data_IF_628607139096
#
_entry.id   IF_628607139096
#
_cell.length_a   1.000
_cell.length_b   1.000
_cell.length_c   1.000
_cell.angle_alpha   90.00
_cell.angle_beta   90.00
_cell.angle_gamma   90.00
#
_symmetry.space_group_name_H-M   'P 1'
#
loop_
_entity.id
_entity.type
_entity.pdbx_description
1 polymer ?
#
# COMPACT_ATOMS: atom_id res chain seq x y z
N UNK A 1 14.00 -3.70 6.73
CA UNK A 1 14.10 -5.18 6.15
C UNK A 1 13.03 -5.60 4.65
N UNK A 2 13.54 -5.61 3.51
CA UNK A 2 13.32 -5.06 2.34
C UNK A 2 12.24 -6.53 1.68
N UNK A 3 11.03 -7.30 1.79
CA UNK A 3 10.32 -8.54 1.74
C UNK A 3 11.12 -9.30 0.20
N UNK A 4 12.06 -9.02 -0.76
CA UNK A 4 12.17 -8.77 -2.10
C UNK A 4 11.25 -9.12 -2.56
N UNK A 5 11.26 -8.85 -4.12
CA UNK A 5 10.17 -9.00 -5.26
C UNK A 5 9.33 -10.20 -5.18
N UNK A 6 7.66 -9.94 -5.36
CA UNK A 6 6.84 -11.05 -4.83
C UNK A 6 6.55 -11.20 -6.15
N UNK A 7 5.79 -12.32 -6.78
CA UNK A 7 5.36 -13.04 -7.95
C UNK A 7 3.91 -12.21 -7.52
N UNK A 8 3.32 -11.31 -8.41
CA UNK A 8 1.92 -10.91 -8.56
C UNK A 8 0.28 -12.55 -8.45
N UNK A 9 0.91 -13.57 -8.76
CA UNK A 9 0.36 -14.86 -8.53
C UNK A 9 0.06 -15.10 -7.02
N UNK A 10 1.46 -14.80 -6.41
CA UNK A 10 1.57 -15.28 -4.87
C UNK A 10 0.69 -14.05 -4.26
N UNK A 11 1.29 -13.07 -4.50
CA UNK A 11 0.47 -12.03 -3.44
C UNK A 11 -0.94 -11.85 -3.94
N UNK A 12 -1.66 -11.99 -4.82
CA UNK A 12 -2.99 -12.32 -5.47
C UNK A 12 -3.35 -13.92 -4.67
N UNK A 13 -2.98 -15.33 -4.25
CA UNK A 13 -3.24 -16.22 -3.86
C UNK A 13 -3.40 -15.61 -1.82
N UNK A 14 -2.84 -14.99 -1.55
CA UNK A 14 -2.70 -14.31 -0.25
C UNK A 14 -3.81 -13.36 0.08
N UNK A 15 -4.64 -13.47 -0.71
CA UNK A 15 -5.68 -12.29 -0.42
C UNK A 15 -7.37 -12.82 -1.26
N UNK A 16 -8.07 -12.82 -0.29
CA UNK A 16 -9.29 -13.40 -0.25
C UNK A 16 -9.93 -12.53 -1.64
N UNK A 17 -10.58 -13.40 -2.21
CA UNK A 17 -11.29 -13.08 -3.19
C UNK A 17 -10.35 -12.49 -4.22
N UNK A 18 -9.11 -12.68 -4.22
CA UNK A 18 -8.49 -11.77 -5.59
C UNK A 18 -8.01 -12.62 -6.85
N UNK A 19 -8.36 -12.14 -7.66
CA UNK A 19 -7.26 -12.69 -9.05
C UNK A 19 -6.38 -12.47 -9.89
N UNK A 20 -5.52 -12.86 -10.50
CA UNK A 20 -4.85 -12.31 -11.86
C UNK A 20 -5.32 -12.04 -13.04
N UNK A 21 -5.61 -11.08 -13.73
CA UNK A 21 -5.64 -10.58 -15.32
C UNK A 21 -4.27 -10.57 -15.21
N UNK A 22 -3.87 -10.91 -16.80
CA UNK A 22 -2.57 -11.30 -17.37
C UNK A 22 -1.57 -11.92 -17.12
N UNK A 23 -0.09 -11.35 -17.19
CA UNK A 23 1.29 -12.25 -16.52
C UNK A 23 1.51 -12.14 -15.02
N UNK A 24 0.70 -13.57 -14.35
CA UNK A 24 0.80 -13.97 -13.14
C UNK A 24 2.57 -14.15 -12.30
N UNK A 25 3.26 -13.91 -13.87
CA UNK A 25 4.48 -14.26 -12.46
C UNK A 25 5.88 -12.50 -12.50
N UNK A 26 4.71 -11.89 -13.14
CA UNK A 26 5.74 -10.24 -12.96
C UNK A 26 5.77 -10.26 -11.65
N UNK A 27 7.32 -9.16 -10.91
CA UNK A 27 7.52 -8.98 -9.52
C UNK A 27 7.19 -7.68 -9.19
N UNK A 28 6.89 -8.05 -8.44
CA UNK A 28 6.39 -6.31 -7.56
C UNK A 28 6.99 -6.13 -6.20
N UNK A 29 7.74 -5.18 -6.50
CA UNK A 29 8.08 -4.68 -4.76
C UNK A 29 7.84 -4.10 -4.00
N UNK A 30 7.01 -2.62 -4.63
CA UNK A 30 6.09 -1.84 -3.32
C UNK A 30 5.11 -1.45 -4.36
N UNK A 31 4.36 -0.88 -3.06
CA UNK A 31 2.51 -0.49 -3.44
C UNK A 31 2.23 0.79 -3.93
N UNK A 32 2.77 1.56 -5.05
CA UNK A 32 2.47 3.05 -4.74
C UNK A 32 0.98 3.29 -5.09
N UNK A 33 0.39 4.28 -4.11
CA UNK A 33 -0.93 4.44 -4.42
C UNK A 33 -1.16 6.29 -4.99
N UNK A 34 0.05 7.20 -5.21
CA UNK A 34 0.28 7.99 -6.00
C UNK A 34 0.89 7.99 -7.36
N UNK A 35 0.52 7.92 -8.25
CA UNK A 35 1.24 7.86 -9.26
C UNK A 35 2.57 8.84 -9.40
N UNK A 36 2.55 9.88 -8.89
CA UNK A 36 3.96 10.78 -8.58
C UNK A 36 4.64 10.11 -7.84
N UNK A 37 4.81 8.72 -6.99
CA UNK A 37 5.64 7.91 -6.30
C UNK A 37 5.82 6.96 -6.46
N UNK A 38 5.59 6.34 -7.88
CA UNK A 38 5.63 5.49 -8.44
C UNK A 38 7.24 5.08 -8.34
N UNK A 39 7.73 4.16 -8.71
CA UNK A 39 8.92 3.70 -8.66
C UNK A 39 8.97 2.41 -9.65
N UNK A 40 10.55 2.05 -10.27
CA UNK A 40 10.25 0.94 -11.19
C UNK A 40 10.06 -0.14 -10.54
N UNK A 41 9.21 -1.02 -10.64
CA UNK A 41 8.79 -2.45 -9.81
C UNK A 41 7.67 -2.57 -9.01
N UNK A 42 6.77 -1.37 -8.88
CA UNK A 42 6.47 -1.23 -8.30
C UNK A 42 4.45 -1.25 -8.50
N UNK A 43 4.00 -1.94 -7.86
CA UNK A 43 2.07 -2.59 -7.87
C UNK A 43 1.55 -1.50 -7.72
N UNK A 44 0.87 -0.23 -8.81
CA UNK A 44 0.00 0.42 -8.58
C UNK A 44 -1.65 0.26 -8.27
N UNK A 45 -1.81 1.24 -7.26
CA UNK A 45 -3.17 0.60 -6.53
C UNK A 45 -4.18 1.72 -7.40
N UNK A 46 -4.72 1.65 -7.84
CA UNK A 46 -6.53 2.27 -8.24
C UNK A 46 -7.14 2.04 -7.68
N UNK A 47 -7.28 3.36 -6.27
CA UNK A 47 -7.85 3.41 -5.40
C UNK A 47 -9.13 4.54 -5.82
N UNK A 48 -10.20 3.88 -6.16
CA UNK A 48 -11.89 4.58 -6.38
C UNK A 48 -11.50 6.04 -4.89
N UNK A 49 -11.73 7.27 -4.79
CA UNK A 49 -11.87 8.03 -4.43
C UNK A 49 -12.89 8.97 -4.69
N UNK A 50 -13.23 9.59 -3.90
CA UNK A 50 -14.37 11.25 -3.50
C UNK A 50 -14.34 11.77 -4.61
N UNK A 51 -13.26 12.25 -5.11
CA UNK A 51 -12.55 13.50 -6.19
C UNK A 51 -11.80 13.07 -7.18
N UNK A 52 -11.69 11.73 -7.15
CA UNK A 52 -10.57 11.00 -8.17
C UNK A 52 -10.18 9.70 -8.50
N UNK A 53 -10.65 9.20 -9.62
CA UNK A 53 -10.46 7.57 -9.74
C UNK A 53 -9.30 6.96 -10.25
N UNK A 54 -8.29 6.13 -9.55
CA UNK A 54 -7.42 6.04 -9.76
C UNK A 54 -6.61 5.13 -10.72
N UNK A 55 -7.95 4.91 -11.53
CA UNK A 55 -7.67 4.70 -13.04
C UNK A 55 -7.31 5.30 -13.78
N UNK A 56 -7.70 7.06 -13.89
CA UNK A 56 -7.11 8.33 -14.71
C UNK A 56 -5.64 8.55 -14.87
N UNK A 57 -4.98 7.79 -13.69
CA UNK A 57 -3.37 7.95 -12.90
C UNK A 57 -2.62 6.72 -13.59
N UNK A 58 -3.46 5.49 -14.55
CA UNK A 58 -2.64 4.60 -15.01
C UNK A 58 -1.45 4.67 -16.10
N UNK A 59 -1.61 5.83 -16.71
CA UNK A 59 -0.87 5.91 -17.78
C UNK A 59 0.60 6.72 -17.34
N UNK A 60 0.09 7.33 -16.26
CA UNK A 60 1.67 8.08 -15.43
C UNK A 60 1.68 7.31 -14.69
N UNK A 61 1.52 6.58 -13.45
CA UNK A 61 2.12 5.09 -13.34
C UNK A 61 2.75 4.38 -14.02
N UNK A 62 2.78 4.29 -14.82
CA UNK A 62 3.04 3.00 -15.67
C UNK A 62 4.09 3.75 -16.65
N UNK A 63 4.50 5.30 -16.79
CA UNK A 63 5.49 6.01 -17.13
C UNK A 63 6.32 5.88 -16.23
N UNK A 64 6.21 6.09 -15.15
CA UNK A 64 7.51 5.89 -13.92
C UNK A 64 7.32 4.45 -13.35
N UNK A 65 7.41 3.58 -14.30
CA UNK A 65 8.05 2.20 -13.80
C UNK A 65 7.40 1.33 -13.62
N UNK A 66 5.65 1.14 -13.06
CA UNK A 66 4.59 0.32 -12.60
C UNK A 66 4.48 -0.73 -13.86
N UNK A 67 4.63 -1.70 -12.77
CA UNK A 67 4.78 -3.32 -13.39
C UNK A 67 3.61 -3.83 -13.24
N UNK A 68 2.66 -3.33 -12.37
CA UNK A 68 1.45 -4.27 -12.38
C UNK A 68 0.34 -3.24 -11.91
N UNK A 69 -1.04 -3.36 -11.79
CA UNK A 69 -2.11 -2.28 -10.97
C UNK A 69 -2.53 -3.08 -10.54
N UNK A 70 -3.16 -2.92 -8.84
CA UNK A 70 -4.27 -3.21 -8.12
C UNK A 70 -5.33 -2.67 -8.53
N UNK A 71 -6.62 -3.50 -8.93
CA UNK A 71 -7.93 -2.84 -8.98
C UNK A 71 -9.32 -3.69 -8.77
N UNK A 72 -10.37 -2.92 -8.81
CA UNK A 72 -11.53 -3.66 -8.56
C UNK A 72 -11.69 -4.56 -9.83
N UNK A 73 -13.31 -5.41 -9.84
CA UNK A 73 -13.94 -5.70 -11.02
C UNK A 73 -14.24 -4.75 -12.06
N UNK A 74 -14.54 -3.74 -11.70
CA UNK A 74 -14.86 -2.53 -13.09
C UNK A 74 -13.46 -1.88 -13.61
N UNK A 75 -12.52 -2.06 -13.06
CA UNK A 75 -11.47 -1.24 -13.35
C UNK A 75 -10.85 -2.39 -14.19
N UNK A 76 -11.25 -3.69 -13.96
CA UNK A 76 -10.35 -4.43 -14.48
C UNK A 76 -11.33 -4.58 -16.24
N UNK A 77 -12.41 -4.24 -16.04
CA UNK A 77 -13.05 -4.03 -17.19
C UNK A 77 -12.94 -3.03 -18.08
N UNK A 78 -12.66 -1.89 -17.52
CA UNK A 78 -12.68 -0.71 -18.04
C UNK A 78 -11.12 -0.91 -18.91
N UNK A 79 -10.26 -1.26 -17.84
CA UNK A 79 -8.96 -1.39 -18.79
C UNK A 79 -8.54 -2.60 -20.44
N UNK A 80 -9.60 -3.13 -20.05
CA UNK A 80 -9.82 -4.28 -20.72
C UNK A 80 -10.39 -3.84 -22.11
N UNK A 81 -11.39 -3.27 -22.14
CA UNK A 81 -12.07 -2.87 -22.87
C UNK A 81 -11.72 -1.38 -23.91
N UNK A 82 -10.87 -0.79 -22.90
CA UNK A 82 -9.85 0.19 -23.31
C UNK A 82 -8.93 0.23 -23.95
N UNK A 83 -8.21 -1.30 -23.96
CA UNK A 83 -7.14 -2.19 -24.52
C UNK A 83 -7.97 -2.64 -26.12
N UNK A 84 -9.16 -3.45 -25.86
CA UNK A 84 -9.82 -3.75 -27.28
C UNK A 84 -9.93 -2.49 -28.38
N UNK A 85 -10.52 -1.20 -27.96
CA UNK A 85 -10.38 -0.27 -28.53
C UNK A 85 -9.68 0.42 -29.05
N UNK A 86 -8.47 1.13 -28.44
CA UNK A 86 -6.79 1.69 -28.85
C UNK A 86 -6.07 1.11 -29.37
N UNK A 87 -6.10 -0.36 -29.73
CA UNK A 87 -5.07 -1.26 -30.08
C UNK A 87 -3.97 -1.98 -28.56
N UNK A 88 -3.10 -2.41 -28.99
CA UNK A 88 -2.14 -2.50 -27.97
C UNK A 88 -1.89 -1.62 -27.26
N UNK A 89 -1.66 -0.44 -28.03
CA UNK A 89 -0.87 1.25 -26.90
C UNK A 89 -2.29 1.52 -26.41
N UNK A 90 -3.18 1.11 -25.92
CA UNK A 90 -4.11 1.45 -25.01
C UNK A 90 -3.30 2.03 -23.56
N UNK A 91 -4.09 2.86 -22.50
CA UNK A 91 -3.01 2.88 -21.59
C UNK A 91 -3.51 1.93 -20.36
N UNK A 92 -2.64 1.18 -20.04
CA UNK A 92 -3.22 -0.12 -19.25
C UNK A 92 -3.32 -1.68 -19.96
N UNK A 93 -3.20 -1.35 -21.57
CA UNK A 93 -3.43 -2.90 -22.41
C UNK A 93 -2.38 -3.88 -21.94
N UNK A 94 -2.60 -4.94 -22.12
CA UNK A 94 -1.15 -5.56 -21.50
C UNK A 94 -0.75 -6.04 -20.22
N UNK A 95 -1.24 -4.63 -19.43
CA UNK A 95 -0.42 -4.83 -17.82
C UNK A 95 -0.87 -5.63 -17.36
N UNK A 96 -0.19 -6.58 -16.29
CA UNK A 96 -0.66 -7.62 -15.33
C UNK A 96 -1.58 -7.25 -14.05
N UNK A 97 -2.67 -7.53 -13.68
CA UNK A 97 -3.60 -6.64 -13.03
C UNK A 97 -3.69 -7.70 -11.65
N UNK A 98 -3.37 -7.35 -10.56
CA UNK A 98 -4.49 -7.53 -9.16
C UNK A 98 -5.61 -7.24 -9.45
N UNK A 99 -6.54 -8.07 -9.37
CA UNK A 99 -8.42 -7.76 -9.19
C UNK A 99 -8.46 -8.55 -7.85
N UNK A 100 -9.08 -7.37 -7.39
CA UNK A 100 -9.50 -7.30 -5.52
C UNK A 100 -10.95 -6.96 -5.61
N UNK A 101 -11.88 -7.72 -4.63
CA UNK A 101 -13.24 -6.99 -4.51
C UNK A 101 -13.47 -5.87 -3.97
N UNK A 102 -12.31 -4.85 -3.67
CA UNK A 102 -12.17 -3.12 -2.69
C UNK A 102 -10.43 -2.87 -2.74
N UNK A 103 -9.93 -2.35 -3.81
CA UNK A 103 -8.70 -1.71 -3.59
C UNK A 103 -8.32 -1.55 -2.03
N UNK A 104 -9.19 -0.45 -1.99
CA UNK A 104 -8.99 0.31 -0.12
C UNK A 104 -8.49 -0.29 0.74
N UNK A 105 -9.57 -1.86 0.76
CA UNK A 105 -9.79 -2.99 1.64
C UNK A 105 -8.26 -3.64 1.85
N UNK A 106 -8.27 -3.97 0.32
CA UNK A 106 -6.92 -4.70 -0.05
C UNK A 106 -5.38 -4.07 0.76
N UNK A 107 -5.50 -2.91 0.19
CA UNK A 107 -3.94 -2.19 0.50
C UNK A 107 -3.38 -2.21 1.74
N UNK A 108 -3.98 -2.71 2.70
CA UNK A 108 -3.44 -2.92 4.31
C UNK A 108 -2.73 -4.65 3.75
N UNK A 109 -3.15 -5.54 3.24
CA UNK A 109 -2.64 -6.99 3.15
C UNK A 109 -1.69 -6.84 2.26
N UNK A 110 -1.74 -5.88 1.05
CA UNK A 110 -0.95 -6.14 0.15
C UNK A 110 0.57 -5.26 0.83
N UNK A 111 0.33 -4.14 1.38
CA UNK A 111 1.56 -3.08 1.68
C UNK A 111 2.17 -4.14 2.93
N UNK A 112 1.27 -4.99 3.67
CA UNK A 112 1.75 -5.90 4.66
C UNK A 112 2.79 -7.15 4.32
N UNK A 113 2.38 -7.86 2.94
CA UNK A 113 2.89 -8.57 2.67
C UNK A 113 4.04 -8.11 1.73
N UNK A 114 4.25 -7.12 0.95
CA UNK A 114 5.05 -6.65 0.38
C UNK A 114 6.57 -5.75 1.41
N UNK A 115 5.87 -5.59 2.90
CA UNK A 115 7.20 -5.22 3.82
C UNK A 115 6.98 -6.43 4.81
N UNK A 116 7.27 -7.54 4.19
CA UNK A 116 7.51 -8.84 5.15
C UNK A 116 6.64 -8.56 6.72
N UNK A 117 5.69 -8.07 6.81
CA UNK A 117 4.75 -7.99 7.68
C UNK A 117 5.27 -7.29 8.81
N UNK A 118 6.01 -6.19 9.10
CA UNK A 118 7.20 -5.47 10.18
C UNK A 118 5.96 -5.83 11.31
N UNK A 119 4.52 -5.50 11.56
CA UNK A 119 4.02 -5.68 12.58
C UNK A 119 4.23 -7.45 13.20
N UNK A 120 4.50 -8.23 12.67
CA UNK A 120 4.89 -9.47 13.68
C UNK A 120 5.87 -9.92 14.36
N UNK A 121 6.75 -8.80 13.82
CA UNK A 121 8.21 -8.91 14.46
C UNK A 121 8.38 -7.88 15.71
N UNK A 122 7.06 -6.92 15.78
CA UNK A 122 7.53 -6.42 17.09
C UNK A 122 6.13 -6.26 17.64
N UNK A 123 6.10 -6.06 18.97
CA UNK A 123 4.34 -5.69 19.60
C UNK A 123 3.77 -3.86 19.62
N UNK A 124 2.92 -4.09 18.71
CA UNK A 124 2.05 -3.36 18.21
C UNK A 124 0.62 -2.92 19.14
N UNK A 125 0.67 -1.72 19.95
CA UNK A 125 -0.03 -1.49 20.79
C UNK A 125 -0.45 -0.03 20.19
N UNK A 126 -2.27 -0.46 19.94
CA UNK A 126 -3.21 0.21 19.79
C UNK A 126 -3.85 1.21 20.44
N UNK A 127 -3.89 2.51 20.05
CA UNK A 127 -4.47 3.93 21.48
C UNK A 127 -6.14 3.97 20.98
N UNK A 128 -6.79 4.22 21.44
CA UNK A 128 -8.02 4.41 20.55
C UNK A 128 -9.12 5.71 21.48
N UNK A 129 -9.73 5.93 21.21
CA UNK A 129 -10.40 6.84 22.34
C UNK A 129 -10.87 8.41 21.74
N UNK A 130 -12.06 9.03 21.72
CA UNK A 130 -11.89 10.53 21.97
C UNK A 130 -10.76 11.59 21.89
N UNK A 131 -10.34 11.49 23.34
CA UNK A 131 -9.96 11.82 24.33
C UNK A 131 -8.51 11.10 25.14
N UNK A 132 -7.84 11.52 25.09
CA UNK A 132 -6.36 11.28 25.89
C UNK A 132 -5.71 9.86 25.04
N UNK A 133 -5.52 9.86 23.77
CA UNK A 133 -4.53 9.02 23.22
C UNK A 133 -3.23 9.64 22.96
N UNK A 134 -3.16 10.57 22.82
CA UNK A 134 -1.21 11.05 22.79
C UNK A 134 -0.90 11.20 24.06
N UNK A 135 -1.80 11.25 25.10
CA UNK A 135 -1.26 11.33 26.47
C UNK A 135 -1.09 9.62 26.87
N UNK A 136 -1.86 8.86 26.52
CA UNK A 136 -1.30 7.31 26.97
C UNK A 136 -0.36 6.84 25.94
N UNK A 137 -0.16 7.43 25.04
CA UNK A 137 1.17 7.11 24.02
C UNK A 137 2.24 7.48 24.84
N UNK A 138 2.48 9.00 25.12
CA UNK A 138 4.11 9.71 25.97
C UNK A 138 3.68 8.67 27.28
N UNK A 139 2.79 8.28 27.55
CA UNK A 139 3.40 7.58 28.80
C UNK A 139 3.74 6.38 28.71
N UNK A 140 3.60 5.49 28.02
CA UNK A 140 3.60 4.14 27.51
C UNK A 140 5.06 4.43 27.39
N UNK A 141 5.39 5.55 25.78
CA UNK A 141 6.76 5.68 25.55
C UNK A 141 7.76 5.86 26.70
N UNK A 142 7.14 6.95 28.11
CA UNK A 142 8.29 6.89 29.24
C UNK A 142 8.94 5.70 30.16
N UNK A 143 7.54 4.62 30.31
CA UNK A 143 7.95 3.61 30.44
C UNK A 143 8.55 2.68 29.57
N UNK A 144 8.24 2.20 28.72
CA UNK A 144 9.68 1.76 28.12
C UNK A 144 10.65 2.11 28.14
N UNK A 145 10.87 3.65 27.79
CA UNK A 145 12.30 4.09 27.74
C UNK A 145 13.01 4.36 29.12
N UNK A 146 12.07 4.20 30.20
CA UNK A 146 12.46 3.47 31.63
C UNK A 146 13.07 2.59 31.70
N UNK A 147 12.54 1.67 30.79
CA UNK A 147 12.73 0.02 31.17
C UNK A 147 14.07 -0.27 30.08
N UNK A 148 14.46 1.30 29.48
CA UNK A 148 15.57 0.68 28.28
C UNK A 148 15.11 -0.23 27.49
N UNK A 149 14.23 0.07 26.49
CA UNK A 149 13.47 -1.01 26.13
C UNK A 149 13.17 -0.11 24.27
N UNK A 150 14.28 -0.49 23.22
CA UNK A 150 13.88 0.19 22.24
C UNK A 150 12.20 0.12 21.67
N UNK A 151 11.78 1.25 21.54
CA UNK A 151 10.01 1.42 21.00
C UNK A 151 10.25 2.52 20.18
N UNK A 152 9.02 3.09 19.69
CA UNK A 152 8.70 3.84 18.98
C UNK A 152 7.10 4.70 18.83
N UNK A 153 6.70 5.76 18.28
CA UNK A 153 5.56 6.04 18.71
C UNK A 153 5.07 6.86 17.21
N UNK A 154 3.75 6.38 17.27
CA UNK A 154 2.89 7.38 15.76
C UNK A 154 1.83 8.00 15.97
N UNK A 155 1.68 9.23 16.05
CA UNK A 155 0.57 9.99 16.10
C UNK A 155 0.43 11.42 16.40
N UNK A 156 -0.10 12.12 16.78
CA UNK A 156 -0.30 13.19 16.35
C UNK A 156 0.68 14.69 16.10
N UNK A 157 1.83 14.44 17.56
CA UNK A 157 3.05 14.55 17.37
C UNK A 157 4.48 14.42 16.79
N UNK A 158 3.93 13.09 15.64
CA UNK A 158 5.04 12.52 14.51
C UNK A 158 5.23 11.33 14.79
N UNK A 159 6.34 10.55 14.36
CA UNK A 159 6.98 9.57 14.69
C UNK A 159 7.81 9.94 15.65
N UNK A 160 8.02 9.01 15.97
CA UNK A 160 9.04 8.84 17.20
C UNK A 160 9.81 7.52 16.90
N UNK A 161 10.89 7.48 16.79
CA UNK A 161 12.42 6.00 17.04
C UNK A 161 13.17 6.46 17.99
N UNK A 162 13.51 5.61 19.01
CA UNK A 162 14.20 5.96 20.36
C UNK A 162 14.66 7.02 20.34
N UNK A 163 13.76 8.22 20.23
CA UNK A 163 14.34 9.09 20.96
C UNK A 163 14.01 10.34 19.84
N UNK A 164 14.35 9.74 18.04
CA UNK A 164 14.47 10.73 16.90
C UNK A 164 13.30 10.73 16.64
N UNK A 165 13.03 12.19 16.20
CA UNK A 165 11.94 12.96 15.82
C UNK A 165 11.58 12.85 14.46
N UNK A 166 10.75 12.19 13.57
CA UNK A 166 10.29 12.69 12.31
C UNK A 166 9.20 12.99 12.34
N UNK A 167 8.65 14.03 11.26
CA UNK A 167 7.49 14.42 10.87
C UNK A 167 6.53 13.72 10.34
N UNK A 168 4.99 13.71 10.77
CA UNK A 168 3.91 13.00 10.27
C UNK A 168 2.97 13.74 9.61
N UNK A 169 2.56 13.61 8.50
CA UNK A 169 1.22 14.16 7.48
C UNK A 169 -0.15 13.85 8.26
N UNK A 170 -0.33 12.76 8.94
CA UNK A 170 -1.34 12.44 9.87
C UNK A 170 -1.11 11.67 11.29
N UNK A 171 -1.89 11.34 11.90
CA UNK A 171 -2.32 11.25 12.91
C UNK A 171 -2.35 9.46 13.20
N UNK A 172 -2.73 8.95 12.28
CA UNK A 172 -2.48 7.82 11.60
C UNK A 172 -2.04 8.17 10.71
N UNK A 173 -0.91 7.11 9.71
CA UNK A 173 -0.52 6.83 8.35
C UNK A 173 -1.44 6.49 7.56
N UNK A 174 -1.77 6.53 6.59
CA UNK A 174 -2.45 6.02 5.85
C UNK A 174 -1.37 4.20 5.64
N UNK A 175 -1.98 2.90 5.34
CA UNK A 175 -1.05 1.73 5.08
C UNK A 175 0.02 2.22 3.94
N UNK A 176 1.43 1.82 3.79
CA UNK A 176 2.56 2.60 3.25
C UNK A 176 2.30 1.98 2.27
N UNK A 177 2.39 2.86 0.85
CA UNK A 177 2.35 2.72 -0.39
C UNK A 177 4.00 2.96 -0.88
#
# INVERSE_FOLDING_TARGET
>A
MNAGPIRLDQLAASIEGAMVSGDGAVKVSRLAMDSREVLPGDLFACVRGERFDGIQFVASALANGAVALAVDADGDALLSDTADRNGPGGPGAGVPRLVVPDVRQALGTIAAILTARPSSMMRVVGVTGTNGKSTVVHLLESIYRSARRSNGTIGTIGIRINGEESPAAFTTPEAPA
#
